data_IF_227568374329
#
_entry.id   IF_227568374329
#
_cell.length_a   1.000
_cell.length_b   1.000
_cell.length_c   1.000
_cell.angle_alpha   90.00
_cell.angle_beta   90.00
_cell.angle_gamma   90.00
#
_symmetry.space_group_name_H-M   'P 1'
#
loop_
_entity.id
_entity.type
_entity.pdbx_description
1 polymer ?
#
# COMPACT_ATOMS: atom_id res chain seq x y z
N UNK A 1 16.48 36.43 -13.99
CA UNK A 1 15.21 36.25 -14.06
C UNK A 1 14.11 35.00 -12.54
N UNK A 2 14.11 35.08 -11.69
CA UNK A 2 13.56 34.45 -10.75
C UNK A 2 12.21 34.73 -11.28
N UNK A 3 11.48 33.33 -11.51
CA UNK A 3 10.27 32.72 -11.76
C UNK A 3 9.22 33.27 -10.71
N UNK A 4 8.01 34.08 -10.98
CA UNK A 4 7.25 34.35 -9.95
C UNK A 4 6.67 33.29 -8.69
N UNK A 5 6.85 31.78 -9.48
CA UNK A 5 6.78 30.63 -8.74
C UNK A 5 7.52 30.72 -7.38
N UNK A 6 8.36 30.62 -7.37
CA UNK A 6 9.62 30.68 -6.01
C UNK A 6 9.19 31.89 -4.85
N UNK A 7 8.57 33.06 -5.38
CA UNK A 7 8.64 34.15 -4.72
C UNK A 7 6.87 33.92 -3.56
N UNK A 8 6.13 32.65 -4.37
CA UNK A 8 4.72 32.26 -4.15
C UNK A 8 4.58 31.14 -3.17
N UNK A 9 5.75 30.18 -3.74
CA UNK A 9 6.21 29.06 -2.74
C UNK A 9 6.68 29.17 -1.54
N UNK A 10 7.05 30.86 -1.27
CA UNK A 10 8.08 30.62 -0.32
C UNK A 10 7.02 31.70 0.67
N UNK A 11 6.49 32.30 0.58
CA UNK A 11 5.67 32.75 1.12
C UNK A 11 3.91 31.79 1.41
N UNK A 12 3.99 31.06 0.60
CA UNK A 12 2.26 30.74 1.21
C UNK A 12 2.70 29.01 1.83
N UNK A 13 4.14 28.51 2.25
CA UNK A 13 4.43 27.42 3.21
C UNK A 13 3.93 27.40 4.25
N UNK A 14 3.99 29.11 5.38
CA UNK A 14 3.39 29.46 6.45
C UNK A 14 1.92 29.36 6.34
N UNK A 15 1.03 29.47 5.60
CA UNK A 15 -0.71 29.47 5.46
C UNK A 15 -1.05 28.20 4.49
N UNK A 16 -0.25 26.75 4.03
CA UNK A 16 -0.74 25.80 3.57
C UNK A 16 -1.56 25.39 5.02
N UNK A 17 -2.98 25.26 4.58
CA UNK A 17 -3.84 24.57 5.64
C UNK A 17 -3.17 23.10 6.37
N UNK A 18 -3.14 22.94 7.84
CA UNK A 18 -2.82 21.55 7.65
C UNK A 18 -3.08 20.45 7.49
N UNK A 19 -4.30 20.33 6.85
CA UNK A 19 -5.09 19.23 6.33
C UNK A 19 -5.07 19.57 4.45
N UNK A 20 -5.49 18.95 4.16
CA UNK A 20 -5.11 19.25 2.61
C UNK A 20 -5.02 19.03 1.61
N UNK A 21 -5.52 18.92 0.32
CA UNK A 21 -4.93 19.15 -1.22
C UNK A 21 -3.78 19.63 -1.10
N UNK A 22 -3.85 21.05 -0.73
CA UNK A 22 -2.76 22.17 -0.78
C UNK A 22 -1.77 21.11 -0.09
N UNK A 23 -1.99 20.83 1.13
CA UNK A 23 -0.80 20.17 1.69
C UNK A 23 -0.21 18.67 1.29
N UNK A 24 -0.82 18.08 0.73
CA UNK A 24 -0.86 17.15 0.08
C UNK A 24 0.57 17.46 -1.26
N UNK A 25 -0.14 18.66 -1.77
CA UNK A 25 0.96 18.57 -3.41
C UNK A 25 2.22 18.98 -2.26
N UNK A 26 2.22 19.81 -1.61
CA UNK A 26 3.49 20.72 -0.99
C UNK A 26 4.64 19.44 -0.77
N UNK A 27 3.67 18.33 0.20
CA UNK A 27 4.65 17.20 0.94
C UNK A 27 5.08 16.88 0.03
N UNK A 28 4.49 16.42 -1.17
CA UNK A 28 5.10 15.99 -2.47
C UNK A 28 6.15 16.48 -3.46
N UNK A 29 5.82 17.54 -3.49
CA UNK A 29 7.14 18.31 -4.06
C UNK A 29 8.11 18.74 -3.07
N UNK A 30 7.86 19.25 -2.01
CA UNK A 30 9.11 19.40 -1.07
C UNK A 30 9.68 18.37 -0.45
N UNK A 31 8.73 17.70 -0.34
CA UNK A 31 9.78 16.25 0.35
C UNK A 31 9.55 16.07 2.34
N UNK A 32 9.02 17.52 2.52
CA UNK A 32 9.44 17.97 4.03
C UNK A 32 7.62 17.57 4.44
N UNK A 33 7.50 17.02 5.78
CA UNK A 33 6.65 16.77 6.04
C UNK A 33 5.82 17.85 6.76
N UNK A 34 4.67 17.90 6.76
CA UNK A 34 3.72 19.33 6.96
C UNK A 34 4.33 20.34 5.98
N UNK A 35 5.29 20.47 5.38
CA UNK A 35 6.31 21.71 4.24
C UNK A 35 7.25 22.22 5.41
N UNK A 36 7.41 21.68 6.34
CA UNK A 36 8.00 22.82 7.49
C UNK A 36 9.78 22.23 7.07
N UNK A 37 10.68 23.50 7.28
CA UNK A 37 12.04 23.25 6.97
C UNK A 37 12.16 22.06 7.82
N UNK A 38 12.06 22.28 9.24
CA UNK A 38 12.54 21.25 10.54
C UNK A 38 11.84 20.34 10.85
N UNK A 39 11.06 19.72 9.29
CA UNK A 39 10.37 18.48 9.71
C UNK A 39 10.96 17.08 9.14
N UNK A 40 10.61 16.19 9.65
CA UNK A 40 11.13 14.74 8.92
C UNK A 40 11.01 14.99 7.14
N UNK A 41 11.76 14.19 6.60
CA UNK A 41 11.88 14.20 5.09
C UNK A 41 10.98 12.93 4.66
N UNK A 42 9.94 13.18 4.10
CA UNK A 42 9.86 12.34 3.58
C UNK A 42 10.59 11.32 2.04
N UNK A 43 10.38 10.30 2.18
CA UNK A 43 10.62 9.59 0.93
C UNK A 43 9.39 9.23 0.03
N UNK A 44 10.27 8.82 -1.11
CA UNK A 44 9.19 9.22 -2.63
C UNK A 44 8.12 8.23 -2.03
N UNK A 45 8.05 7.19 -1.66
CA UNK A 45 7.03 6.12 -1.26
C UNK A 45 5.83 7.47 -0.42
N UNK A 46 6.44 8.16 1.05
CA UNK A 46 5.13 8.44 1.55
C UNK A 46 4.59 9.82 0.69
N UNK A 47 6.03 10.35 0.06
CA UNK A 47 5.48 11.15 -1.35
C UNK A 47 4.68 11.16 -1.97
N UNK A 48 4.92 9.89 -2.52
CA UNK A 48 3.63 9.02 -3.21
C UNK A 48 2.21 9.13 -3.02
N UNK A 49 2.23 8.41 -1.57
CA UNK A 49 0.53 8.55 -1.14
C UNK A 49 0.38 10.34 -0.46
N UNK A 50 0.82 11.24 -0.31
CA UNK A 50 0.85 12.66 -0.59
C UNK A 50 0.37 13.10 -1.97
N UNK A 51 1.15 12.57 -2.71
CA UNK A 51 0.55 13.25 -4.00
C UNK A 51 -0.60 12.95 -4.75
N UNK A 52 -1.25 11.68 -4.49
CA UNK A 52 -2.18 11.33 -4.99
C UNK A 52 -3.57 12.20 -4.04
N UNK A 53 -3.28 13.00 -3.04
CA UNK A 53 -4.08 13.24 -2.28
C UNK A 53 -4.49 15.10 -3.19
N UNK A 54 -3.76 15.37 -4.25
CA UNK A 54 -3.81 16.38 -4.69
C UNK A 54 -4.06 16.50 -6.58
N UNK A 55 -5.45 16.72 -6.73
CA UNK A 55 -5.65 16.21 -8.06
C UNK A 55 -6.90 17.42 -8.59
N UNK A 56 -6.58 18.85 -8.75
CA UNK A 56 -7.25 19.65 -9.38
C UNK A 56 -7.86 19.35 -10.65
N UNK A 57 -8.92 18.87 -11.40
CA UNK A 57 -9.44 18.31 -12.52
C UNK A 57 -8.74 17.10 -12.40
N UNK A 58 -9.00 16.11 -11.52
CA UNK A 58 -8.60 14.74 -11.64
C UNK A 58 -6.81 14.50 -11.02
N UNK A 59 -6.69 13.60 -10.96
CA UNK A 59 -5.51 13.28 -10.05
C UNK A 59 -4.07 13.10 -11.07
N UNK A 60 -4.73 12.64 -12.32
CA UNK A 60 -3.23 12.51 -13.40
C UNK A 60 -2.71 13.42 -14.21
N UNK A 61 -4.13 14.18 -14.59
CA UNK A 61 -4.12 15.40 -15.05
C UNK A 61 -3.51 16.93 -14.24
N UNK A 62 -3.60 16.50 -12.86
CA UNK A 62 -2.51 17.49 -12.22
C UNK A 62 -1.44 17.03 -11.91
N UNK A 63 -1.07 15.88 -11.77
CA UNK A 63 0.61 15.59 -12.30
C UNK A 63 1.29 15.46 -13.20
N UNK A 64 0.43 15.45 -14.43
CA UNK A 64 1.29 14.94 -15.88
C UNK A 64 1.55 16.72 -16.04
N UNK A 65 0.89 18.04 -15.37
CA UNK A 65 1.28 19.61 -15.45
C UNK A 65 2.36 19.64 -14.82
N UNK A 66 3.01 18.97 -13.61
CA UNK A 66 3.06 19.52 -12.77
C UNK A 66 4.75 18.77 -13.20
N UNK A 67 4.82 17.47 -13.77
CA UNK A 67 5.70 16.63 -14.66
C UNK A 67 6.13 17.92 -15.84
N UNK A 68 5.84 18.13 -16.26
CA UNK A 68 6.09 19.31 -17.26
C UNK A 68 6.60 20.81 -17.17
N UNK A 69 6.15 21.26 -15.65
CA UNK A 69 6.76 22.26 -14.90
C UNK A 69 8.25 22.22 -14.76
N UNK A 70 9.51 23.08 -14.46
CA UNK A 70 10.50 23.04 -14.37
C UNK A 70 10.55 22.51 -12.67
N UNK A 71 10.27 21.53 -11.90
CA UNK A 71 9.82 21.58 -10.68
C UNK A 71 11.31 20.66 -10.44
N UNK A 72 11.55 20.71 -8.97
CA UNK A 72 13.22 19.91 -9.16
C UNK A 72 13.30 18.07 -9.27
N UNK A 73 14.15 17.51 -9.60
CA UNK A 73 14.36 16.37 -9.58
C UNK A 73 13.59 15.57 -9.22
N UNK A 74 13.31 15.36 -7.64
CA UNK A 74 12.57 14.78 -6.78
C UNK A 74 10.76 14.41 -7.21
N UNK A 75 10.37 15.84 -7.40
CA UNK A 75 9.06 15.96 -7.96
C UNK A 75 8.42 15.56 -8.99
N UNK A 76 9.54 15.65 -9.86
CA UNK A 76 9.01 14.44 -11.75
C UNK A 76 9.26 13.15 -11.15
N UNK A 77 10.12 12.83 -10.00
CA UNK A 77 10.16 11.55 -10.27
C UNK A 77 8.41 11.24 -9.72
N UNK A 78 7.92 12.00 -8.38
CA UNK A 78 7.24 11.72 -7.82
C UNK A 78 5.69 11.81 -8.79
N UNK A 79 5.81 12.51 -9.96
CA UNK A 79 4.90 12.75 -10.82
C UNK A 79 4.79 11.51 -11.67
N UNK A 80 5.85 11.17 -12.19
CA UNK A 80 6.15 9.87 -12.76
C UNK A 80 5.72 8.72 -12.27
N UNK A 81 6.06 8.65 -11.24
CA UNK A 81 4.88 7.49 -10.21
C UNK A 81 3.60 7.70 -9.97
N UNK A 82 2.86 8.80 -9.78
CA UNK A 82 2.01 9.02 -9.87
C UNK A 82 0.72 9.10 -11.10
N UNK A 83 1.83 9.05 -12.59
CA UNK A 83 0.94 8.38 -13.92
C UNK A 83 1.02 7.17 -14.22
N UNK A 84 2.05 6.48 -13.34
CA UNK A 84 2.07 4.77 -13.58
C UNK A 84 0.82 4.23 -12.60
N UNK A 85 0.33 4.91 -11.80
CA UNK A 85 -0.84 4.33 -10.69
C UNK A 85 -2.62 4.34 -12.11
N UNK A 86 -2.37 4.80 -13.19
CA UNK A 86 -3.43 4.29 -13.19
C UNK A 86 -4.90 5.56 -13.01
N UNK A 87 -5.94 6.45 -13.77
CA UNK A 87 -6.95 7.17 -13.64
C UNK A 87 -7.68 6.53 -11.99
N UNK A 88 -7.87 5.10 -12.84
CA UNK A 88 -9.56 4.83 -11.69
C UNK A 88 -8.50 4.21 -10.00
N UNK A 89 -7.47 3.79 -10.81
CA UNK A 89 -6.69 3.53 -9.02
C UNK A 89 -6.69 4.64 -8.28
N UNK A 90 -5.65 5.22 -9.16
CA UNK A 90 -5.49 6.88 -8.32
C UNK A 90 -6.81 7.64 -7.87
N UNK A 91 -7.61 7.48 -8.64
CA UNK A 91 -8.95 8.03 -7.79
C UNK A 91 -9.66 6.92 -6.87
N UNK A 92 -9.63 5.77 -6.54
CA UNK A 92 -10.01 5.05 -5.97
C UNK A 92 -9.16 5.56 -4.72
N UNK A 93 -7.98 5.79 -4.78
CA UNK A 93 -7.08 5.68 -3.81
C UNK A 93 -7.13 7.31 -2.81
N UNK A 94 -7.69 8.37 -4.09
CA UNK A 94 -7.41 9.35 -3.75
C UNK A 94 -8.87 9.60 -2.42
N UNK A 95 -10.60 8.69 -2.97
CA UNK A 95 -11.42 8.80 -2.52
C UNK A 95 -11.39 8.29 -1.03
N UNK A 96 -10.54 7.11 -0.93
CA UNK A 96 -10.68 6.48 0.28
C UNK A 96 -9.36 6.99 1.27
N UNK A 97 -8.72 8.05 0.82
CA UNK A 97 -7.52 8.69 1.62
C UNK A 97 -7.54 8.51 2.80
N UNK A 98 -6.65 7.78 3.37
CA UNK A 98 -6.15 8.05 5.19
C UNK A 98 -4.26 8.07 4.69
N UNK A 99 -3.74 9.07 4.94
CA UNK A 99 -2.82 9.29 5.32
C UNK A 99 -1.23 8.60 6.13
N UNK A 100 -2.43 8.78 7.31
CA UNK A 100 -1.82 7.79 8.43
C UNK A 100 -3.14 7.07 9.44
N UNK A 101 -1.98 6.16 10.08
CA UNK A 101 -3.02 4.97 11.29
C UNK A 101 -2.16 4.75 12.68
N UNK A 102 -2.54 5.77 13.74
CA UNK A 102 -1.83 5.77 14.76
C UNK A 102 -0.10 6.10 14.30
N UNK A 103 0.61 5.62 14.76
CA UNK A 103 2.01 5.68 14.34
C UNK A 103 2.55 5.29 12.96
N UNK A 104 1.63 4.72 12.61
CA UNK A 104 1.63 4.61 10.61
C UNK A 104 1.94 5.20 9.71
N UNK A 105 2.85 6.39 9.36
CA UNK A 105 2.50 7.15 7.75
C UNK A 105 2.31 5.80 6.91
N UNK A 106 1.22 6.46 6.39
CA UNK A 106 0.74 5.55 4.72
C UNK A 106 2.24 6.12 3.65
N UNK A 107 2.01 4.99 2.79
CA UNK A 107 3.00 4.99 1.67
C UNK A 107 2.85 3.79 0.77
N UNK A 108 3.11 4.43 -1.00
CA UNK A 108 2.07 4.30 -1.38
C UNK A 108 4.17 3.76 -2.89
N UNK A 109 3.58 2.71 -3.98
CA UNK A 109 4.75 2.55 -4.90
C UNK A 109 3.85 2.17 -5.81
N UNK A 110 3.62 2.51 -7.11
CA UNK A 110 2.94 1.89 -8.27
C UNK A 110 3.10 0.08 -8.48
N UNK A 111 2.29 -0.19 -8.73
CA UNK A 111 1.60 -1.59 -8.38
C UNK A 111 2.42 -2.47 -9.37
N UNK A 112 2.60 -3.65 -9.35
CA UNK A 112 3.48 -4.86 -9.90
C UNK A 112 2.83 -5.34 -11.31
N UNK A 113 1.31 -5.31 -11.32
CA UNK A 113 0.28 -5.77 -12.47
C UNK A 113 -1.20 -5.62 -12.00
N UNK A 114 -1.83 -5.91 -12.81
CA UNK A 114 -3.29 -5.43 -13.46
C UNK A 114 -3.98 -6.36 -12.23
N UNK A 115 -3.99 -7.31 -11.89
CA UNK A 115 -4.31 -8.22 -10.97
C UNK A 115 -4.26 -7.70 -9.47
N UNK A 116 -3.34 -7.33 -9.06
CA UNK A 116 -2.90 -6.28 -7.78
C UNK A 116 -3.82 -4.58 -7.67
N UNK A 117 -3.95 -4.33 -8.98
CA UNK A 117 -4.68 -2.95 -8.65
C UNK A 117 -6.40 -3.64 -8.95
N UNK A 118 -6.56 -4.36 -9.32
CA UNK A 118 -8.04 -5.33 -9.48
C UNK A 118 -8.36 -5.22 -7.91
N UNK A 119 -7.53 -6.02 -7.31
CA UNK A 119 -7.44 -6.51 -5.91
C UNK A 119 -7.43 -4.98 -4.59
N UNK A 120 -6.39 -3.86 -5.33
CA UNK A 120 -6.86 -2.75 -4.47
C UNK A 120 -7.63 -1.83 -4.69
N UNK A 121 -8.59 -2.36 -5.82
CA UNK A 121 -10.00 -1.55 -6.34
C UNK A 121 -10.81 -2.20 -5.92
N UNK A 122 -11.25 -3.62 -5.64
CA UNK A 122 -11.72 -4.21 -4.80
C UNK A 122 -11.62 -4.08 -3.26
N UNK A 123 -10.55 -3.71 -2.52
CA UNK A 123 -10.44 -3.13 -1.54
C UNK A 123 -11.00 -2.19 -1.26
N UNK A 124 -10.71 -0.62 -1.94
CA UNK A 124 -10.99 0.42 -1.52
C UNK A 124 -12.65 0.91 -2.28
N UNK A 125 -13.04 0.02 -3.16
CA UNK A 125 -14.38 0.49 -3.43
C UNK A 125 -15.52 -0.45 -3.23
N UNK A 126 -15.47 -1.87 -3.16
CA UNK A 126 -16.46 -2.93 -2.60
C UNK A 126 -16.42 -3.15 -1.24
N UNK A 127 -14.99 -2.95 -0.99
CA UNK A 127 -14.68 -3.52 0.61
C UNK A 127 -14.64 -2.29 1.71
N UNK A 128 -14.79 -0.92 0.96
CA UNK A 128 -14.81 0.72 1.69
C UNK A 128 -13.28 0.84 2.60
N UNK A 129 -12.44 -0.21 2.17
CA UNK A 129 -11.49 0.51 3.03
C UNK A 129 -10.80 1.23 2.20
N UNK A 130 -9.56 1.93 3.71
CA UNK A 130 -8.51 3.12 3.16
C UNK A 130 -7.08 1.97 2.98
N UNK A 131 -6.86 2.42 2.02
CA UNK A 131 -5.29 1.59 1.75
C UNK A 131 -4.27 2.88 2.34
N UNK A 132 -3.27 2.22 3.30
CA UNK A 132 -2.20 2.91 3.93
C UNK A 132 -1.10 2.51 3.45
N UNK A 133 -0.52 1.24 3.40
CA UNK A 133 0.16 0.55 2.31
C UNK A 133 -0.06 0.02 1.00
N UNK A 134 0.38 0.50 0.24
CA UNK A 134 0.12 0.15 -1.46
C UNK A 134 1.12 -0.47 -2.08
N UNK A 135 1.47 -1.68 -2.53
CA UNK A 135 2.43 -2.50 -2.97
C UNK A 135 3.41 -2.41 -1.95
N UNK A 136 4.53 -4.14 -2.40
CA UNK A 136 5.47 -4.52 -1.23
C UNK A 136 5.88 -3.48 -0.82
N UNK A 137 6.53 -2.78 -1.53
CA UNK A 137 7.99 -1.93 -1.48
C UNK A 137 7.00 -0.32 -0.15
N UNK A 138 5.76 -0.50 -0.66
CA UNK A 138 4.77 0.84 0.19
C UNK A 138 4.86 -0.29 1.69
N UNK A 139 4.08 -1.55 1.73
CA UNK A 139 3.60 -1.79 2.89
C UNK A 139 4.99 -1.84 3.71
N UNK A 140 6.74 -2.41 3.42
CA UNK A 140 7.28 -2.59 3.65
C UNK A 140 7.98 -0.86 4.43
N UNK A 141 7.87 0.15 3.87
CA UNK A 141 7.70 1.81 4.17
C UNK A 141 6.84 1.78 5.36
N UNK A 142 5.90 1.53 5.22
CA UNK A 142 4.79 1.77 6.51
C UNK A 142 5.13 1.20 7.50
N UNK A 143 5.48 -0.35 8.08
CA UNK A 143 5.67 -0.97 8.77
C UNK A 143 7.13 -1.13 9.48
N UNK A 144 8.69 -0.78 8.52
CA UNK A 144 9.84 0.06 8.43
C UNK A 144 10.42 -1.53 8.65
N UNK A 145 9.88 -2.30 7.26
CA UNK A 145 10.74 -4.02 7.26
C UNK A 145 11.67 -3.29 6.28
N UNK A 146 12.92 -3.82 6.98
CA UNK A 146 14.28 -3.34 5.71
C UNK A 146 14.30 -3.99 4.45
N UNK A 147 14.77 -2.89 3.60
CA UNK A 147 15.05 -3.39 2.09
C UNK A 147 16.16 -4.84 2.29
N UNK A 148 17.27 -5.04 2.50
CA UNK A 148 18.09 -5.72 2.79
C UNK A 148 17.99 -6.64 3.54
N UNK A 149 16.93 -7.50 4.25
CA UNK A 149 16.81 -8.18 5.12
C UNK A 149 17.37 -9.00 4.35
N UNK A 150 17.55 -10.77 5.09
CA UNK A 150 18.03 -11.57 4.85
C UNK A 150 17.03 -12.38 3.49
N UNK A 151 17.16 -13.57 3.03
CA UNK A 151 15.97 -14.16 2.31
C UNK A 151 14.63 -13.80 2.87
N UNK A 152 13.75 -13.90 2.49
CA UNK A 152 12.18 -13.83 2.33
C UNK A 152 11.88 -13.02 3.51
N UNK A 153 12.72 -12.52 4.23
CA UNK A 153 12.24 -11.17 5.76
C UNK A 153 12.15 -9.99 5.17
N UNK A 154 12.87 -9.79 3.91
CA UNK A 154 12.52 -8.40 3.55
C UNK A 154 11.18 -8.47 2.69
N UNK A 155 10.45 -9.21 2.38
CA UNK A 155 9.09 -9.19 1.69
C UNK A 155 8.27 -8.84 2.18
N UNK A 156 6.92 -8.15 1.99
CA UNK A 156 5.80 -7.30 2.62
C UNK A 156 4.37 -7.86 1.96
N UNK A 157 3.26 -7.86 2.56
CA UNK A 157 2.14 -8.16 1.72
C UNK A 157 2.31 -7.29 0.63
N UNK A 158 1.38 -6.79 -0.58
CA UNK A 158 0.91 -5.85 -0.96
C UNK A 158 0.20 -4.35 -0.58
N UNK A 159 -0.64 -4.94 0.22
CA UNK A 159 -2.23 -4.52 1.23
C UNK A 159 -1.48 -3.77 2.44
N UNK A 160 -1.72 -3.16 2.81
CA UNK A 160 -1.52 -2.80 4.36
C UNK A 160 -3.30 -1.49 4.25
N UNK A 161 -4.62 -1.77 4.71
CA UNK A 161 -5.51 -1.13 4.91
C UNK A 161 -6.23 -1.05 6.32
N UNK A 162 -6.81 0.19 6.25
CA UNK A 162 -7.80 0.36 7.53
C UNK A 162 -9.10 -0.18 7.13
N UNK A 163 -9.77 -0.93 8.28
CA UNK A 163 -11.49 -1.46 7.44
C UNK A 163 -12.41 -0.24 7.67
N UNK A 164 -13.64 -0.99 7.48
CA UNK A 164 -14.94 0.30 7.53
C UNK A 164 -15.11 0.14 9.45
N UNK A 165 -14.50 -0.71 10.21
CA UNK A 165 -14.50 -0.75 11.87
C UNK A 165 -13.59 -0.04 12.07
N UNK A 166 -12.58 0.47 11.52
CA UNK A 166 -11.52 1.15 11.89
C UNK A 166 -10.05 0.36 12.29
N UNK A 167 -9.81 -0.98 11.98
CA UNK A 167 -8.92 -1.48 12.43
C UNK A 167 -8.15 -1.58 10.82
N UNK A 168 -7.08 -2.57 11.19
CA UNK A 168 -5.93 -3.00 10.52
C UNK A 168 -6.41 -4.45 9.63
N UNK A 169 -6.01 -4.68 8.30
CA UNK A 169 -5.94 -5.72 7.18
C UNK A 169 -4.93 -5.61 6.58
N UNK A 170 -4.24 -6.68 6.62
CA UNK A 170 -3.03 -7.36 5.26
C UNK A 170 -3.53 -8.00 4.48
N UNK A 171 -3.58 -7.63 3.32
CA UNK A 171 -3.82 -8.49 1.96
C UNK A 171 -2.67 -8.32 1.32
N UNK A 172 -2.78 -9.99 1.06
CA UNK A 172 -1.17 -10.39 -0.21
C UNK A 172 -2.35 -11.07 -1.52
N UNK A 173 -1.76 -10.52 -2.81
CA UNK A 173 -1.96 -10.91 -3.61
C UNK A 173 -1.51 -12.04 -4.27
N UNK A 174 -2.11 -12.76 -4.58
CA UNK A 174 -1.43 -13.99 -5.75
C UNK A 174 -1.88 -14.39 -6.91
N UNK A 175 -1.32 -14.60 -8.01
CA UNK A 175 -1.86 -14.89 -9.39
C UNK A 175 -1.07 -16.11 -9.85
N UNK A 176 -1.76 -16.93 -10.53
CA UNK A 176 -1.16 -18.01 -11.18
C UNK A 176 0.20 -18.20 -11.53
N UNK A 177 1.24 -19.01 -10.64
CA UNK A 177 2.35 -18.73 -11.19
C UNK A 177 3.03 -20.45 -11.30
N UNK A 178 3.93 -20.24 -12.63
CA UNK A 178 4.81 -22.05 -12.57
C UNK A 178 6.01 -21.64 -11.39
N UNK A 179 5.51 -22.46 -10.42
CA UNK A 179 6.71 -22.65 -8.92
C UNK A 179 7.75 -23.60 -9.35
N UNK A 180 6.89 -24.60 -10.30
CA UNK A 180 8.49 -25.82 -10.89
C UNK A 180 7.62 -26.55 -12.19
N UNK A 181 8.58 -27.48 -12.43
CA UNK A 181 7.88 -27.90 -14.22
C UNK A 181 6.60 -28.62 -13.91
N UNK A 182 6.15 -29.14 -12.90
CA UNK A 182 5.47 -29.75 -12.95
C UNK A 182 4.04 -29.12 -11.97
N UNK A 183 3.96 -28.14 -11.15
CA UNK A 183 3.61 -27.70 -9.79
C UNK A 183 3.37 -26.43 -10.75
N UNK A 184 2.05 -25.45 -10.82
CA UNK A 184 1.73 -24.51 -11.35
C UNK A 184 0.10 -24.26 -10.36
N UNK A 185 -0.01 -22.80 -10.07
CA UNK A 185 -0.83 -22.39 -9.14
C UNK A 185 -0.52 -21.44 -8.11
N UNK A 186 -1.46 -21.29 -7.11
CA UNK A 186 -0.94 -19.93 -6.58
C UNK A 186 0.13 -20.52 -5.33
N UNK A 187 0.69 -19.80 -5.24
CA UNK A 187 2.16 -19.85 -4.33
C UNK A 187 2.00 -19.56 -2.93
N UNK A 188 0.55 -20.11 -2.33
CA UNK A 188 0.16 -19.62 -0.96
C UNK A 188 1.07 -19.77 0.51
N UNK A 189 2.77 -20.69 -0.10
CA UNK A 189 3.78 -20.39 1.06
C UNK A 189 4.15 -19.11 0.92
N UNK A 190 4.73 -18.44 -0.03
CA UNK A 190 5.25 -16.81 -0.25
C UNK A 190 4.51 -16.12 0.60
N UNK A 191 2.55 -16.18 0.18
CA UNK A 191 2.22 -15.15 0.80
C UNK A 191 1.92 -15.43 2.31
N UNK A 192 1.77 -16.77 2.70
CA UNK A 192 1.92 -16.56 3.95
C UNK A 192 3.25 -16.16 4.51
N UNK A 193 4.35 -16.55 3.91
CA UNK A 193 5.65 -15.99 4.73
C UNK A 193 5.35 -13.87 4.41
N UNK A 194 5.34 -13.29 3.75
CA UNK A 194 4.83 -12.20 3.37
C UNK A 194 3.94 -11.72 4.83
N UNK A 195 3.29 -12.39 4.91
CA UNK A 195 1.74 -11.85 5.81
C UNK A 195 2.10 -12.03 7.36
N UNK A 196 3.07 -13.06 7.68
CA UNK A 196 3.69 -13.50 8.67
C UNK A 196 4.78 -12.12 8.86
N UNK A 197 5.31 -12.04 8.18
CA UNK A 197 6.63 -10.53 8.42
C UNK A 197 5.51 -9.69 8.99
N UNK A 198 4.88 -9.03 7.89
CA UNK A 198 3.70 -8.16 8.61
C UNK A 198 3.41 -8.16 9.75
N UNK A 199 2.48 -9.18 10.31
CA UNK A 199 1.92 -9.36 11.63
C UNK A 199 3.12 -9.28 12.46
N UNK A 200 4.25 -10.21 12.41
CA UNK A 200 5.48 -9.62 13.26
C UNK A 200 5.83 -8.36 13.41
N UNK A 201 5.85 -7.38 12.10
CA UNK A 201 6.30 -6.17 12.56
C UNK A 201 5.14 -5.52 13.18
N UNK A 202 3.57 -5.39 13.00
CA UNK A 202 2.41 -4.98 13.58
C UNK A 202 2.76 -5.37 15.37
N UNK A 203 3.16 -6.32 15.53
CA UNK A 203 3.75 -7.12 17.08
C UNK A 203 4.60 -6.17 18.12
N UNK A 204 5.84 -5.72 17.14
CA UNK A 204 6.46 -5.11 16.97
C UNK A 204 6.27 -3.76 17.72
N UNK A 205 5.29 -3.08 16.65
CA UNK A 205 4.98 -1.58 16.77
C UNK A 205 3.79 -1.73 17.73
N UNK A 206 2.91 -2.98 18.55
CA UNK A 206 2.52 -2.76 19.62
C UNK A 206 0.80 -2.55 18.71
N UNK A 207 0.57 -3.28 17.47
CA UNK A 207 -0.80 -2.66 16.98
C UNK A 207 -1.02 -4.07 16.76
N UNK A 208 -1.04 -5.42 17.42
CA UNK A 208 -1.34 -6.73 16.68
C UNK A 208 -3.04 -6.28 17.31
N UNK A 209 -3.29 -6.09 18.64
CA UNK A 209 -4.71 -5.91 18.98
C UNK A 209 -5.52 -4.79 17.74
N UNK A 210 -4.97 -4.20 17.03
CA UNK A 210 -5.68 -3.27 16.17
C UNK A 210 -6.03 -4.47 14.60
N UNK A 211 -5.36 -5.56 14.12
CA UNK A 211 -5.50 -5.80 13.06
C UNK A 211 -6.69 -7.14 13.47
N UNK A 212 -7.68 -7.00 12.42
CA UNK A 212 -8.73 -7.31 12.12
C UNK A 212 -9.20 -8.55 11.25
N UNK A 213 -7.63 -8.59 10.40
CA UNK A 213 -7.90 -9.23 9.62
C UNK A 213 -6.63 -9.81 8.29
N UNK A 214 -5.92 -11.18 8.09
CA UNK A 214 -5.32 -11.25 7.46
C UNK A 214 -5.98 -12.22 6.18
N UNK A 215 -5.10 -11.66 4.46
CA UNK A 215 -6.14 -12.51 3.90
C UNK A 215 -5.22 -12.65 2.95
N UNK A 216 -5.38 -13.37 1.48
CA UNK A 216 -4.80 -13.52 0.18
C UNK A 216 -5.51 -13.35 -0.79
N UNK A 217 -5.72 -12.63 -1.09
CA UNK A 217 -6.71 -12.61 -2.71
C UNK A 217 -5.89 -13.31 -3.95
N UNK A 218 -6.78 -14.11 -4.67
CA UNK A 218 -6.74 -14.62 -5.59
C UNK A 218 -7.58 -14.41 -6.92
N UNK A 219 -7.41 -14.88 -8.22
CA UNK A 219 -8.11 -15.47 -9.03
C UNK A 219 -9.24 -16.61 -9.04
N UNK A 220 -10.59 -16.17 -9.34
CA UNK A 220 -11.39 -16.91 -8.66
C UNK A 220 -11.34 -18.27 -9.28
N UNK A 221 -11.71 -19.27 -8.90
CA UNK A 221 -11.30 -20.98 -9.08
C UNK A 221 -9.90 -20.60 -9.46
N UNK A 222 -8.85 -20.22 -8.96
CA UNK A 222 -7.39 -20.56 -9.09
C UNK A 222 -7.21 -21.70 -8.17
N UNK A 223 -6.31 -22.71 -8.76
CA UNK A 223 -6.07 -23.95 -7.88
C UNK A 223 -4.75 -23.38 -6.84
N UNK A 224 -4.76 -23.89 -5.57
CA UNK A 224 -3.70 -23.19 -4.45
C UNK A 224 -2.77 -24.28 -4.78
N UNK A 225 -1.12 -24.33 -4.87
CA UNK A 225 0.08 -25.45 -4.89
C UNK A 225 0.22 -26.11 -3.93
N UNK A 226 0.68 -27.22 -3.82
CA UNK A 226 0.92 -27.82 -3.01
C UNK A 226 -0.63 -28.85 -2.24
N UNK A 227 0.43 -28.84 -0.43
CA UNK A 227 -0.94 -29.83 0.83
C UNK A 227 -1.79 -28.11 0.78
N UNK A 228 -2.13 -27.52 0.33
CA UNK A 228 -3.32 -25.89 0.66
C UNK A 228 -4.38 -25.61 -0.13
N UNK A 229 -5.11 -25.93 0.55
CA UNK A 229 -6.45 -25.31 0.15
C UNK A 229 -7.66 -24.52 0.27
N UNK A 230 -8.65 -24.69 0.24
CA UNK A 230 -9.69 -23.05 0.63
C UNK A 230 -10.70 -24.25 1.15
N UNK A 231 -11.35 -24.29 2.23
CA UNK A 231 -12.58 -24.75 2.86
C UNK A 231 -12.92 -23.27 4.00
N UNK A 232 -14.63 -23.08 3.66
CA UNK A 232 -15.10 -21.96 3.98
C UNK A 232 -14.25 -20.63 4.35
N UNK A 233 -14.18 -20.57 3.17
CA UNK A 233 -13.32 -19.25 2.45
C UNK A 233 -12.01 -18.54 3.26
N UNK A 234 -11.57 -19.99 4.13
CA UNK A 234 -9.89 -20.12 4.79
C UNK A 234 -9.14 -21.20 4.08
N UNK A 235 -8.03 -20.70 4.13
CA UNK A 235 -6.56 -21.64 4.11
C UNK A 235 -6.88 -22.55 4.67
N UNK A 236 -6.32 -23.47 3.91
CA UNK A 236 -6.32 -24.95 4.86
C UNK A 236 -5.26 -25.49 4.61
N UNK A 237 -4.01 -26.67 5.08
CA UNK A 237 -3.86 -27.68 5.27
C UNK A 237 -4.51 -29.13 4.71
N UNK A 238 -3.92 -29.34 3.27
CA UNK A 238 -5.23 -30.41 3.26
C UNK A 238 -5.02 -31.61 4.03
N UNK A 239 -3.51 -32.04 3.95
CA UNK A 239 -2.96 -33.17 4.92
C UNK A 239 -3.78 -33.26 5.99
N UNK A 240 -3.97 -32.20 6.95
CA UNK A 240 -4.51 -32.25 8.44
C UNK A 240 -6.28 -31.92 8.10
N UNK A 241 -6.38 -31.07 7.45
CA UNK A 241 -8.06 -30.59 7.39
C UNK A 241 -8.09 -29.11 8.04
N UNK A 242 -6.67 -28.68 8.53
CA UNK A 242 -6.65 -27.55 9.85
C UNK A 242 -6.48 -26.38 8.98
N UNK A 243 -6.84 -25.39 9.80
CA UNK A 243 -6.91 -23.79 9.05
C UNK A 243 -5.67 -23.39 9.36
N UNK A 244 -4.77 -22.39 8.86
CA UNK A 244 -3.64 -21.91 8.71
C UNK A 244 -3.98 -20.77 9.90
N UNK A 245 -2.46 -20.99 10.96
CA UNK A 245 -3.15 -19.45 12.36
C UNK A 245 -2.22 -18.68 11.54
N UNK A 246 -2.10 -17.27 11.94
CA UNK A 246 -0.83 -16.41 12.24
C UNK A 246 -0.66 -16.58 13.61
N UNK A 247 0.99 -17.02 13.39
CA UNK A 247 1.64 -17.12 14.61
C UNK A 247 1.29 -16.26 15.68
N UNK A 248 1.55 -16.08 16.91
CA UNK A 248 1.41 -14.58 18.39
C UNK A 248 -0.36 -14.73 18.03
N UNK A 249 -0.81 -14.55 17.11
CA UNK A 249 -2.29 -14.04 17.40
C UNK A 249 -3.14 -15.56 17.36
N UNK A 250 -4.35 -15.74 18.58
CA UNK A 250 -4.73 -16.63 18.97
C UNK A 250 -6.20 -16.50 17.70
N UNK A 251 -6.14 -17.96 17.69
CA UNK A 251 -7.76 -18.36 16.76
C UNK A 251 -8.01 -17.11 15.25
N UNK A 252 -6.52 -16.96 14.78
CA UNK A 252 -6.71 -15.72 13.53
C UNK A 252 -6.44 -16.75 12.33
N UNK A 253 -7.48 -16.50 11.71
CA UNK A 253 -6.89 -17.76 10.50
C UNK A 253 -6.80 -16.66 9.12
N UNK A 254 -5.93 -16.83 8.15
CA UNK A 254 -5.79 -16.71 6.95
C UNK A 254 -7.10 -16.96 6.11
N UNK A 255 -7.90 -15.38 5.85
CA UNK A 255 -9.03 -15.75 5.06
C UNK A 255 -8.44 -15.81 3.41
N UNK A 256 -8.99 -16.64 2.53
CA UNK A 256 -8.91 -16.67 0.93
C UNK A 256 -9.95 -15.74 0.37
N UNK A 257 -9.64 -14.28 -0.50
CA UNK A 257 -10.76 -14.12 -1.15
C UNK A 257 -10.66 -13.98 -2.20
N UNK A 258 -11.44 -14.76 -3.20
CA UNK A 258 -11.21 -14.78 -4.11
C UNK A 258 -12.29 -13.96 -5.52
N UNK A 259 -11.36 -13.15 -6.26
CA UNK A 259 -12.05 -11.85 -7.19
C UNK A 259 -11.85 -12.49 -8.64
#
# INVERSE_FOLDING_TARGET
MQTLVHATTRIAVGFVPAVGPTLDLCEAVTGKMFCLPFAKDLSTEERLLSAVGFGAGGVLKAWGAVKNTGVNPAAKAVAHKVLSLGDEFAEALQASRRTAYKTLRGAAVPLANEFEAKAGLYLMKDQGRALIGVGDDGVRKVLGIPKNAPNGLAEAPDFLSVTKSGGLALSEVKKLEEISKDVSGINALKAVSQLKNAVKKLMDLNLAGDLERVEIIIPKGAKIAGDYGIKDGYLIKISSGMPLTMDGLKNFFIKVVQI
#
